data_IF_535789975284
#
_entry.id   IF_535789975284
#
_cell.length_a   1.000
_cell.length_b   1.000
_cell.length_c   1.000
_cell.angle_alpha   90.00
_cell.angle_beta   90.00
_cell.angle_gamma   90.00
#
_symmetry.space_group_name_H-M   'P 1'
#
loop_
_entity.id
_entity.type
_entity.pdbx_description
1 polymer ?
#
# COMPACT_ATOMS: atom_id res chain seq x y z
N UNK A 1 -14.09 27.59 10.78
CA UNK A 1 -13.49 27.71 9.77
C UNK A 1 -13.52 26.78 8.86
N UNK A 2 -13.73 27.06 7.24
CA UNK A 2 -13.84 25.88 6.25
C UNK A 2 -12.37 26.18 6.09
N UNK A 3 -11.19 24.62 6.25
CA UNK A 3 -10.10 24.37 5.68
C UNK A 3 -9.99 24.01 4.31
N UNK A 4 -9.25 24.88 3.74
CA UNK A 4 -9.49 24.81 1.89
C UNK A 4 -8.83 23.04 1.58
N UNK A 5 -9.21 23.54 0.14
CA UNK A 5 -8.33 21.71 -0.07
C UNK A 5 -6.78 22.43 -0.90
N UNK A 6 -6.47 23.57 -0.80
CA UNK A 6 -5.31 24.00 -1.28
C UNK A 6 -4.38 24.14 0.14
N UNK A 7 -4.62 24.78 1.10
CA UNK A 7 -4.37 24.44 2.98
C UNK A 7 -4.27 23.10 3.06
N UNK A 8 -5.11 21.96 2.56
CA UNK A 8 -4.69 20.75 3.54
C UNK A 8 -3.57 20.03 2.40
N UNK A 9 -2.89 20.42 1.14
CA UNK A 9 -2.49 20.22 0.20
C UNK A 9 -1.07 20.89 0.68
N UNK A 10 -0.86 21.80 0.85
CA UNK A 10 0.39 22.24 1.33
C UNK A 10 0.58 22.22 2.69
N UNK A 11 -0.09 21.80 3.48
CA UNK A 11 -0.26 21.52 5.04
C UNK A 11 0.45 20.13 4.84
N UNK A 12 -0.34 18.92 4.22
CA UNK A 12 0.61 17.67 3.56
C UNK A 12 1.72 17.51 2.90
N UNK A 13 2.12 18.44 2.38
CA UNK A 13 3.42 18.52 1.97
C UNK A 13 4.69 18.87 2.76
N UNK A 14 4.06 19.98 3.80
CA UNK A 14 5.28 19.81 5.15
C UNK A 14 4.98 18.87 5.69
N UNK A 15 3.81 18.27 6.05
CA UNK A 15 3.78 17.14 7.26
C UNK A 15 4.68 15.92 6.32
N UNK A 16 4.85 15.97 5.18
CA UNK A 16 5.84 14.89 4.99
C UNK A 16 6.91 14.71 4.56
N UNK A 17 7.40 16.46 5.26
CA UNK A 17 8.89 16.66 5.01
C UNK A 17 9.77 16.03 6.43
N UNK A 18 8.69 15.92 7.98
CA UNK A 18 9.45 15.43 9.02
C UNK A 18 9.95 13.84 8.86
N UNK A 19 11.39 14.27 9.54
CA UNK A 19 12.16 13.13 9.35
C UNK A 19 11.57 11.80 10.14
N UNK A 20 10.88 11.79 10.64
CA UNK A 20 10.37 11.00 11.61
C UNK A 20 9.68 9.79 11.09
N UNK A 21 8.60 10.50 10.10
CA UNK A 21 7.91 9.75 9.17
C UNK A 21 8.77 9.42 8.46
N UNK A 22 9.45 10.19 7.64
CA UNK A 22 10.50 9.16 6.67
C UNK A 22 11.23 7.99 6.87
N UNK A 23 11.81 7.90 8.03
CA UNK A 23 12.36 7.20 9.00
C UNK A 23 11.13 5.89 9.10
N UNK A 24 10.50 6.26 9.61
CA UNK A 24 9.14 4.70 9.47
C UNK A 24 9.08 4.25 8.12
N UNK A 25 8.70 5.54 7.32
CA UNK A 25 8.96 4.48 5.75
C UNK A 25 10.17 3.80 5.30
N UNK A 26 11.40 4.47 5.51
CA UNK A 26 12.54 3.88 5.64
C UNK A 26 12.33 2.34 6.12
N UNK A 27 12.45 2.42 6.91
CA UNK A 27 11.99 0.92 7.90
C UNK A 27 11.05 0.01 7.23
N UNK A 28 9.69 0.54 6.71
CA UNK A 28 9.13 -0.08 5.84
C UNK A 28 9.51 -0.55 4.36
N UNK A 29 10.43 0.55 3.82
CA UNK A 29 11.03 0.12 2.86
C UNK A 29 12.14 -1.10 2.76
N UNK A 30 12.97 -0.70 3.57
CA UNK A 30 14.00 -1.42 4.13
C UNK A 30 13.19 -3.42 4.20
N UNK A 31 12.13 -3.36 4.97
CA UNK A 31 11.52 -4.86 5.42
C UNK A 31 10.94 -5.06 4.40
N UNK A 32 10.86 -4.31 2.71
CA UNK A 32 10.12 -5.37 1.76
C UNK A 32 10.93 -6.19 1.06
N UNK A 33 12.06 -5.75 0.70
CA UNK A 33 13.17 -7.02 0.10
C UNK A 33 13.03 -8.26 0.69
N UNK A 34 13.26 -8.38 2.12
CA UNK A 34 13.81 -9.64 3.08
C UNK A 34 12.12 -10.20 2.82
N UNK A 35 10.91 -9.30 2.85
CA UNK A 35 9.73 -9.88 3.36
C UNK A 35 8.99 -10.69 1.94
N UNK A 36 9.64 -9.64 0.76
CA UNK A 36 9.40 -10.90 -0.82
C UNK A 36 10.20 -11.39 -0.76
N UNK A 37 11.41 -12.20 -0.38
CA UNK A 37 11.98 -13.23 -0.21
C UNK A 37 11.80 -14.17 0.57
N UNK A 38 10.87 -13.87 1.90
CA UNK A 38 10.94 -14.88 2.53
C UNK A 38 8.95 -15.24 1.59
N UNK A 39 8.56 -14.86 0.81
CA UNK A 39 7.09 -14.88 0.46
C UNK A 39 7.39 -15.70 -1.11
N UNK A 40 8.20 -15.36 -1.42
CA UNK A 40 8.98 -16.37 -2.69
C UNK A 40 9.31 -17.54 -2.17
N UNK A 41 9.77 -17.78 -1.06
CA UNK A 41 10.54 -18.80 -0.28
C UNK A 41 8.69 -19.66 0.11
N UNK A 42 7.77 -19.39 0.90
CA UNK A 42 7.03 -20.00 1.01
C UNK A 42 6.09 -20.54 -0.03
N UNK A 43 5.76 -19.47 -1.03
CA UNK A 43 4.99 -19.84 -2.40
C UNK A 43 5.56 -20.48 -2.92
N UNK A 44 7.02 -20.76 -2.95
CA UNK A 44 7.46 -22.35 -4.07
C UNK A 44 7.37 -23.70 -2.69
N UNK A 45 7.67 -23.47 -1.80
CA UNK A 45 7.13 -24.43 -0.62
C UNK A 45 5.75 -25.22 -0.75
N UNK A 46 4.52 -24.38 -1.01
CA UNK A 46 3.48 -24.26 -1.17
C UNK A 46 2.92 -25.25 -2.59
N UNK A 47 3.56 -24.64 -3.42
CA UNK A 47 3.69 -25.34 -5.05
C UNK A 47 4.61 -26.53 -4.86
N UNK A 48 4.88 -27.50 -3.88
CA UNK A 48 6.17 -28.24 -4.29
C UNK A 48 7.22 -28.32 -4.72
N UNK A 49 7.97 -27.12 -5.42
CA UNK A 49 9.05 -26.77 -5.73
C UNK A 49 9.70 -27.09 -5.14
N UNK A 50 10.85 -27.78 -5.79
CA UNK A 50 12.14 -28.22 -5.29
C UNK A 50 13.15 -27.45 -4.69
N UNK A 51 12.94 -27.01 -3.16
CA UNK A 51 13.97 -26.35 -2.92
C UNK A 51 15.08 -26.83 -2.88
N UNK A 52 15.70 -26.59 -4.09
CA UNK A 52 17.29 -27.01 -4.03
C UNK A 52 18.52 -26.09 -3.50
N UNK A 53 18.94 -26.29 -2.74
CA UNK A 53 19.78 -25.40 -1.90
C UNK A 53 20.89 -24.43 -2.96
N UNK A 54 21.15 -24.70 -4.66
CA UNK A 54 21.17 -23.84 -5.28
C UNK A 54 20.36 -22.72 -5.29
N UNK A 55 19.41 -22.68 -5.45
CA UNK A 55 18.17 -21.56 -5.19
C UNK A 55 18.38 -20.57 -4.03
N UNK A 56 19.00 -21.11 -3.22
CA UNK A 56 19.25 -19.82 -2.05
C UNK A 56 20.50 -19.04 -2.55
N UNK A 57 21.28 -19.81 -3.42
CA UNK A 57 22.22 -18.61 -4.35
C UNK A 57 21.94 -17.35 -4.95
N UNK A 58 20.41 -17.60 -5.12
CA UNK A 58 20.36 -16.36 -5.97
C UNK A 58 18.82 -15.54 -5.46
N UNK A 59 18.88 -15.10 -4.41
CA UNK A 59 17.65 -14.43 -3.52
C UNK A 59 16.58 -14.17 -4.59
N UNK A 60 17.34 -13.18 -5.58
CA UNK A 60 16.40 -12.49 -6.43
C UNK A 60 15.42 -13.13 -7.55
N UNK A 61 16.43 -14.22 -7.54
CA UNK A 61 15.21 -15.09 -8.59
C UNK A 61 14.07 -15.98 -7.77
N UNK A 62 13.82 -16.18 -6.91
CA UNK A 62 12.83 -16.78 -5.64
C UNK A 62 11.60 -15.24 -5.67
N UNK A 63 12.35 -14.41 -6.51
CA UNK A 63 11.14 -13.00 -6.24
C UNK A 63 10.98 -12.95 -7.57
N UNK A 64 11.71 -12.68 -8.91
CA UNK A 64 11.46 -12.82 -10.21
C UNK A 64 11.02 -14.05 -10.84
N UNK A 65 11.30 -15.21 -10.10
CA UNK A 65 11.06 -16.12 -10.58
C UNK A 65 9.40 -16.47 -11.23
N UNK A 66 8.63 -16.45 -9.98
CA UNK A 66 7.52 -16.67 -10.27
C UNK A 66 6.69 -15.82 -10.80
N UNK A 67 6.92 -14.34 -11.26
CA UNK A 67 6.44 -13.83 -12.66
C UNK A 67 6.99 -14.12 -13.33
N UNK A 68 8.42 -14.44 -13.57
CA UNK A 68 8.71 -14.41 -15.63
C UNK A 68 7.88 -16.18 -15.56
N UNK A 69 7.73 -17.21 -14.49
CA UNK A 69 7.50 -18.14 -15.39
C UNK A 69 6.44 -18.45 -15.70
N UNK A 70 5.47 -17.67 -14.55
CA UNK A 70 4.07 -17.23 -15.29
C UNK A 70 3.68 -17.06 -16.83
N UNK A 71 4.67 -15.88 -17.23
CA UNK A 71 4.75 -15.38 -18.31
C UNK A 71 5.69 -16.05 -19.44
N UNK A 72 6.21 -16.83 -19.31
CA UNK A 72 7.39 -17.79 -20.05
C UNK A 72 6.79 -19.37 -20.60
N UNK A 73 6.15 -19.98 -19.03
CA UNK A 73 6.26 -21.33 -19.13
C UNK A 73 4.62 -21.27 -18.53
N UNK A 74 3.89 -20.49 -18.90
CA UNK A 74 2.17 -20.75 -18.27
C UNK A 74 1.61 -21.07 -16.91
N UNK A 75 2.86 -20.85 -16.14
CA UNK A 75 2.34 -21.32 -14.87
C UNK A 75 1.87 -20.23 -14.03
N UNK A 76 0.80 -19.72 -14.24
CA UNK A 76 -0.43 -18.92 -13.93
C UNK A 76 -0.82 -19.20 -12.47
N UNK A 77 -0.74 -20.18 -11.95
CA UNK A 77 -1.26 -20.67 -10.61
C UNK A 77 0.02 -20.43 -9.47
N UNK A 78 0.94 -20.63 -10.08
CA UNK A 78 2.32 -20.03 -9.30
C UNK A 78 3.09 -18.95 -8.76
N UNK A 79 2.37 -17.98 -9.41
CA UNK A 79 1.99 -16.84 -10.14
C UNK A 79 1.02 -16.02 -9.02
N UNK A 80 0.37 -16.58 -9.27
CA UNK A 80 -1.32 -16.06 -8.24
C UNK A 80 -0.88 -16.14 -6.85
N UNK A 81 -0.44 -17.30 -6.17
CA UNK A 81 0.25 -18.06 -5.01
C UNK A 81 0.96 -16.73 -4.83
N UNK A 82 1.89 -16.66 -5.37
CA UNK A 82 3.18 -15.45 -4.97
C UNK A 82 2.85 -14.10 -4.70
N UNK A 83 1.79 -13.79 -5.82
CA UNK A 83 1.44 -12.49 -5.43
C UNK A 83 0.16 -12.61 -4.50
N UNK A 84 -0.23 -13.19 -4.16
CA UNK A 84 -1.20 -13.36 -2.60
C UNK A 84 -0.30 -13.46 -1.90
N UNK A 85 0.50 -14.35 -1.49
CA UNK A 85 1.51 -14.34 -0.16
C UNK A 85 2.54 -13.50 0.07
N UNK A 86 2.68 -12.79 -1.05
CA UNK A 86 3.85 -11.46 -1.11
C UNK A 86 2.89 -10.16 -0.90
N UNK A 87 1.77 -10.11 -1.04
CA UNK A 87 0.89 -9.20 -0.45
C UNK A 87 0.45 -9.37 0.95
N UNK A 88 0.19 -10.48 0.90
CA UNK A 88 -0.24 -10.58 3.19
C UNK A 88 1.10 -9.94 3.51
N UNK A 89 2.64 -10.69 3.35
CA UNK A 89 3.35 -10.35 4.16
C UNK A 89 3.79 -8.89 3.96
N UNK A 90 3.76 -8.21 3.21
CA UNK A 90 4.06 -6.98 2.87
C UNK A 90 2.97 -6.43 3.26
N UNK A 91 1.50 -6.59 3.57
CA UNK A 91 0.21 -6.21 4.21
C UNK A 91 0.53 -5.82 5.88
N UNK A 92 1.43 -6.35 6.34
CA UNK A 92 2.31 -6.54 8.02
C UNK A 92 3.26 -5.39 8.00
N UNK A 93 4.28 -5.01 7.69
CA UNK A 93 5.06 -3.99 7.79
C UNK A 93 4.39 -2.82 7.09
N UNK A 94 4.08 -2.55 6.33
CA UNK A 94 2.97 -1.24 5.76
C UNK A 94 2.10 -1.39 6.19
N UNK A 95 1.29 -2.46 6.48
CA UNK A 95 -0.33 -1.65 7.95
C UNK A 95 0.54 -1.16 9.55
N UNK A 96 1.65 -1.74 9.63
CA UNK A 96 1.98 -1.20 11.32
C UNK A 96 2.52 0.24 10.82
N UNK A 97 3.45 0.27 10.08
CA UNK A 97 4.73 1.31 10.34
C UNK A 97 4.04 2.42 9.43
N UNK A 98 3.13 2.23 8.27
CA UNK A 98 2.20 2.96 7.57
C UNK A 98 0.88 3.56 8.49
N UNK A 99 0.88 2.83 8.29
CA UNK A 99 -0.18 3.44 9.99
C UNK A 99 0.33 3.67 11.06
N UNK A 100 0.91 3.75 12.15
CA UNK A 100 1.92 4.77 12.51
C UNK A 100 2.21 6.49 11.74
N UNK A 101 2.53 6.15 10.56
CA UNK A 101 2.88 7.46 9.71
C UNK A 101 1.42 7.95 9.17
N UNK A 102 0.30 7.42 9.01
CA UNK A 102 -0.59 8.35 8.96
C UNK A 102 -1.59 8.52 10.40
N UNK A 103 -1.31 7.99 11.25
CA UNK A 103 -1.57 8.53 12.39
C UNK A 103 -0.69 9.84 12.91
N UNK A 104 0.50 9.81 12.83
CA UNK A 104 1.42 10.73 12.84
C UNK A 104 1.08 12.35 12.15
N UNK A 105 0.78 11.85 10.53
CA UNK A 105 0.01 12.86 9.91
C UNK A 105 -1.69 13.47 9.99
N UNK A 106 -2.45 12.44 10.53
CA UNK A 106 -3.30 12.66 10.98
C UNK A 106 -3.61 13.49 12.44
N UNK A 107 -3.07 13.46 13.65
CA UNK A 107 -2.68 14.32 14.58
C UNK A 107 -2.05 15.57 14.01
N UNK A 108 -1.06 16.06 12.84
CA UNK A 108 -0.69 17.12 12.68
C UNK A 108 -1.36 17.60 11.56
N UNK A 109 -2.05 16.96 10.85
CA UNK A 109 -3.27 18.17 10.22
C UNK A 109 -4.44 18.59 10.80
N UNK A 110 -4.26 17.91 11.62
CA UNK A 110 -5.70 17.96 12.24
C UNK A 110 -5.97 18.54 13.32
N UNK A 111 -4.71 18.50 15.00
CA UNK A 111 -4.40 19.03 15.72
C UNK A 111 -3.05 19.96 16.01
N UNK A 112 -2.46 20.51 14.39
CA UNK A 112 -1.27 21.31 14.59
C UNK A 112 -0.35 21.14 15.56
N UNK A 113 -0.35 19.53 16.18
CA UNK A 113 0.84 19.21 17.07
C UNK A 113 1.64 17.94 16.33
N UNK A 114 2.93 17.55 16.77
CA UNK A 114 3.53 16.23 15.97
C UNK A 114 3.17 15.46 17.40
N UNK A 115 2.57 13.77 16.96
CA UNK A 115 2.66 13.11 17.45
C UNK A 115 4.26 12.28 17.97
N UNK A 116 4.89 11.32 19.03
CA UNK A 116 5.60 10.74 18.53
C UNK A 116 5.40 9.64 18.23
N UNK A 117 6.67 9.38 17.19
CA UNK A 117 6.41 7.72 16.52
C UNK A 117 6.17 6.65 17.53
N UNK A 118 6.68 6.92 18.70
CA UNK A 118 6.39 5.57 19.61
C UNK A 118 4.85 5.58 19.90
N UNK A 119 3.82 6.68 20.20
CA UNK A 119 2.65 6.65 20.73
C UNK A 119 2.02 6.48 19.25
N UNK A 120 2.01 6.43 18.13
CA UNK A 120 1.76 6.31 16.98
C UNK A 120 2.33 4.49 16.68
N UNK A 121 3.39 4.04 16.75
CA UNK A 121 3.38 3.02 16.41
C UNK A 121 2.66 2.04 17.73
N UNK A 122 2.32 2.46 18.63
CA UNK A 122 1.69 1.15 20.03
C UNK A 122 0.10 1.61 19.33
N UNK A 123 0.07 2.92 18.65
CA UNK A 123 -1.52 2.63 18.44
C UNK A 123 -1.59 1.94 17.10
N UNK A 124 -0.58 1.82 16.19
CA UNK A 124 -0.90 1.29 14.90
C UNK A 124 -0.68 -0.24 15.08
N UNK A 125 0.07 -0.68 15.93
CA UNK A 125 0.15 -1.81 16.21
C UNK A 125 -1.22 -2.51 16.93
N UNK A 126 -1.78 -1.66 17.77
CA UNK A 126 -3.17 -2.10 18.47
C UNK A 126 -4.47 -2.11 17.07
N UNK A 127 -4.52 -1.20 16.30
CA UNK A 127 -5.34 -1.22 15.27
C UNK A 127 -4.22 -1.90 13.75
N UNK A 128 -3.58 -3.19 13.92
CA UNK A 128 -2.65 -3.81 12.62
C UNK A 128 -4.03 -4.59 12.07
N UNK A 129 -4.82 -4.99 12.51
CA UNK A 129 -6.07 -6.10 11.99
C UNK A 129 -6.76 -4.88 11.25
N UNK A 130 -7.24 -3.93 11.81
CA UNK A 130 -7.73 -3.09 10.96
C UNK A 130 -7.35 -2.33 9.44
N UNK A 131 -5.92 -2.07 9.74
CA UNK A 131 -5.19 -2.26 8.54
C UNK A 131 -5.01 -3.08 7.22
N UNK A 132 -4.31 -3.84 8.15
CA UNK A 132 -4.24 -5.10 7.14
C UNK A 132 -6.07 -5.52 6.69
N UNK A 133 -7.01 -5.89 7.53
CA UNK A 133 -8.04 -6.45 7.39
C UNK A 133 -8.95 -5.79 6.31
N UNK A 134 -8.87 -4.19 6.57
CA UNK A 134 -9.52 -3.25 5.06
C UNK A 134 -9.24 -3.63 4.60
N UNK A 135 -7.61 -3.47 3.86
CA UNK A 135 -6.71 -3.81 2.56
C UNK A 135 -7.04 -5.07 2.06
N UNK A 136 -7.51 -6.41 3.15
CA UNK A 136 -7.79 -7.71 2.53
C UNK A 136 -9.37 -8.17 2.55
N UNK A 137 -10.27 -6.91 3.04
CA UNK A 137 -11.67 -6.98 2.11
C UNK A 137 -11.78 -6.81 0.91
N UNK A 138 -11.02 -5.16 1.11
CA UNK A 138 -10.76 -4.95 -0.57
C UNK A 138 -10.49 -5.43 -1.83
N UNK A 139 -9.35 -6.24 -1.17
CA UNK A 139 -8.74 -7.09 -2.29
C UNK A 139 -9.69 -8.66 -2.61
N UNK A 140 -10.40 -9.35 -1.94
CA UNK A 140 -10.91 -10.30 -1.78
C UNK A 140 -12.34 -10.09 -2.53
N UNK A 141 -12.70 -8.55 -2.47
CA UNK A 141 -13.58 -8.14 -3.71
C UNK A 141 -13.33 -8.26 -4.94
N UNK A 142 -12.16 -8.27 -5.68
CA UNK A 142 -11.79 -8.56 -6.40
C UNK A 142 -11.52 -10.02 -7.01
N UNK A 143 -10.63 -10.21 -6.30
CA UNK A 143 -9.76 -12.44 -6.02
C UNK A 143 -10.74 -12.70 -5.91
N UNK A 144 -12.26 -12.83 -5.46
CA UNK A 144 -12.94 -13.54 -5.27
C UNK A 144 -14.06 -13.96 -7.10
N UNK A 145 -14.24 -12.93 -7.46
CA UNK A 145 -14.56 -13.22 -8.80
C UNK A 145 -13.72 -13.65 -9.95
N UNK A 146 -12.55 -12.92 -9.69
CA UNK A 146 -11.07 -13.79 -10.57
C UNK A 146 -10.71 -15.04 -10.29
N UNK A 147 -11.05 -15.69 -9.16
CA UNK A 147 -10.83 -17.23 -8.39
C UNK A 147 -11.81 -18.20 -8.93
N UNK A 148 -13.12 -17.25 -9.40
CA UNK A 148 -14.62 -17.85 -9.65
C UNK A 148 -14.56 -18.42 -11.06
N UNK A 149 -13.97 -17.07 -12.17
CA UNK A 149 -13.79 -16.80 -13.45
C UNK A 149 -12.33 -18.19 -13.92
N UNK A 150 -11.44 -18.10 -13.12
CA UNK A 150 -10.41 -19.56 -12.92
C UNK A 150 -11.24 -20.64 -13.23
N UNK A 151 -12.12 -20.92 -12.01
CA UNK A 151 -12.55 -22.56 -11.38
C UNK A 151 -13.60 -22.96 -12.92
N UNK A 152 -14.08 -21.72 -13.51
CA UNK A 152 -15.21 -21.90 -14.61
C UNK A 152 -14.02 -21.84 -15.60
N UNK A 153 -13.35 -21.43 -16.13
CA UNK A 153 -12.49 -22.09 -17.38
C UNK A 153 -11.41 -23.33 -16.87
N UNK A 154 -11.55 -23.91 -15.78
CA UNK A 154 -10.45 -25.27 -15.36
C UNK A 154 -11.68 -26.18 -16.11
N UNK A 155 -13.50 -25.79 -15.72
CA UNK A 155 -14.36 -26.53 -15.90
C UNK A 155 -14.26 -27.34 -17.72
N UNK A 156 -13.30 -26.39 -18.39
CA UNK A 156 -13.06 -26.84 -20.08
C UNK A 156 -12.18 -27.84 -19.81
N UNK A 157 -11.56 -27.81 -19.40
CA UNK A 157 -10.35 -29.01 -19.21
C UNK A 157 -10.61 -30.53 -18.85
N UNK A 158 -12.10 -30.85 -18.58
CA UNK A 158 -12.63 -31.83 -18.06
C UNK A 158 -12.87 -32.78 -19.11
N UNK A 159 -12.24 -34.03 -19.59
CA UNK A 159 -12.50 -34.86 -20.68
C UNK A 159 -14.39 -35.09 -21.36
N UNK A 160 -13.95 -35.49 -22.57
CA UNK A 160 -15.38 -35.94 -23.45
C UNK A 160 -16.23 -34.75 -23.13
N UNK A 161 -17.82 -34.74 -23.23
CA UNK A 161 -18.45 -34.28 -23.22
C UNK A 161 -18.93 -33.06 -21.97
N UNK A 162 -18.09 -33.10 -20.86
CA UNK A 162 -18.03 -32.80 -19.71
C UNK A 162 -17.33 -31.23 -20.07
N UNK A 163 -16.15 -31.60 -20.96
CA UNK A 163 -15.26 -30.45 -21.29
C UNK A 163 -15.46 -29.67 -21.86
N UNK A 164 -16.61 -29.87 -23.04
CA UNK A 164 -17.43 -29.28 -23.80
C UNK A 164 -18.22 -28.44 -23.51
N UNK A 165 -19.16 -29.15 -22.57
CA UNK A 165 -20.18 -28.26 -21.75
C UNK A 165 -19.38 -27.19 -20.78
N UNK A 166 -18.24 -27.91 -20.38
CA UNK A 166 -17.74 -26.63 -19.31
C UNK A 166 -16.99 -25.94 -20.20
N UNK A 167 -16.95 -25.85 -21.42
CA UNK A 167 -15.92 -24.75 -22.36
C UNK A 167 -17.31 -23.78 -22.33
N UNK A 168 -18.24 -24.25 -23.02
CA UNK A 168 -19.49 -22.89 -23.19
C UNK A 168 -19.95 -22.53 -21.85
N UNK A 169 -19.86 -23.07 -20.95
CA UNK A 169 -19.80 -21.72 -19.29
C UNK A 169 -18.93 -21.16 -19.15
N UNK A 170 -17.69 -21.34 -19.73
CA UNK A 170 -16.56 -20.82 -19.69
C UNK A 170 -16.23 -19.58 -20.37
N UNK A 171 -17.04 -19.81 -21.92
CA UNK A 171 -16.88 -18.88 -22.71
C UNK A 171 -18.03 -17.46 -21.89
N UNK A 172 -18.75 -17.70 -21.82
CA UNK A 172 -20.07 -16.78 -21.46
C UNK A 172 -19.71 -16.29 -19.60
N UNK A 173 -19.22 -17.21 -18.83
CA UNK A 173 -18.58 -16.98 -17.43
C UNK A 173 -17.23 -15.94 -17.16
N UNK A 174 -16.23 -17.02 -17.80
CA UNK A 174 -14.99 -15.50 -17.68
C UNK A 174 -15.32 -14.78 -18.25
N UNK A 175 -15.52 -14.15 -18.97
CA UNK A 175 -16.04 -12.72 -19.17
C UNK A 175 -16.65 -11.94 -18.40
N UNK A 176 -17.56 -12.68 -17.98
CA UNK A 176 -18.84 -11.50 -16.85
C UNK A 176 -17.69 -11.12 -15.70
N UNK A 177 -17.47 -12.33 -15.08
CA UNK A 177 -16.63 -12.24 -13.84
C UNK A 177 -15.53 -11.84 -13.91
N UNK A 178 -14.45 -12.18 -15.26
CA UNK A 178 -13.25 -11.01 -15.20
C UNK A 178 -14.11 -9.20 -14.86
N UNK A 179 -14.96 -8.93 -15.69
CA UNK A 179 -15.44 -7.38 -15.73
C UNK A 179 -15.76 -7.15 -14.19
N UNK A 180 -16.11 -7.90 -13.61
CA UNK A 180 -16.75 -8.18 -12.22
C UNK A 180 -15.47 -8.36 -10.92
N UNK A 181 -14.74 -8.59 -11.28
CA UNK A 181 -13.36 -8.42 -11.02
C UNK A 181 -12.39 -7.18 -11.12
N UNK A 182 -12.68 -6.76 -12.29
CA UNK A 182 -11.79 -5.43 -12.82
C UNK A 182 -12.33 -4.44 -11.90
N UNK A 183 -13.58 -4.09 -11.64
CA UNK A 183 -14.44 -2.98 -11.80
C UNK A 183 -14.47 -3.27 -10.09
N UNK A 184 -14.67 -4.23 -9.58
CA UNK A 184 -14.76 -4.54 -7.61
C UNK A 184 -13.01 -4.09 -7.73
N UNK A 185 -11.67 -4.22 -8.36
CA UNK A 185 -10.69 -4.06 -7.75
C UNK A 185 -10.35 -3.13 -8.19
N UNK A 186 -10.68 -1.82 -8.99
CA UNK A 186 -10.91 -0.45 -9.33
C UNK A 186 -11.38 -0.03 -8.00
N UNK A 187 -12.84 -0.56 -7.63
CA UNK A 187 -13.21 0.41 -6.72
C UNK A 187 -12.47 0.26 -5.23
N UNK A 188 -12.15 -1.14 -5.40
CA UNK A 188 -11.32 -1.88 -4.12
C UNK A 188 -10.01 -0.45 -4.07
N UNK A 189 -9.52 -0.45 -5.17
CA UNK A 189 -8.30 0.34 -5.34
C UNK A 189 -8.25 2.20 -4.86
N UNK A 190 -9.32 2.43 -5.15
CA UNK A 190 -10.08 3.48 -4.73
C UNK A 190 -10.40 3.62 -3.16
N UNK A 191 -10.53 2.92 -2.83
CA UNK A 191 -11.65 2.50 -1.71
C UNK A 191 -10.12 2.63 -0.56
N UNK A 192 -9.08 0.96 -0.67
CA UNK A 192 -7.46 1.62 -0.33
C UNK A 192 -6.89 2.62 0.25
N UNK A 193 -7.25 3.68 -0.80
CA UNK A 193 -6.32 4.86 -0.65
C UNK A 193 -7.32 5.89 0.83
N UNK A 194 -8.89 5.55 0.84
CA UNK A 194 -9.05 6.24 2.33
C UNK A 194 -8.93 5.53 3.02
N UNK A 195 -9.45 3.93 3.48
CA UNK A 195 -9.51 3.37 4.44
C UNK A 195 -8.65 3.09 5.60
N UNK A 196 -7.10 3.47 5.44
CA UNK A 196 -5.82 3.46 6.19
C UNK A 196 -6.12 5.17 6.87
N UNK A 197 -6.21 5.97 6.18
CA UNK A 197 -7.11 7.37 6.61
C UNK A 197 -7.90 7.75 7.90
N UNK A 198 -9.39 6.73 7.50
CA UNK A 198 -10.10 6.35 8.05
C UNK A 198 -10.19 5.87 9.66
N UNK A 199 -9.04 4.58 9.42
CA UNK A 199 -8.68 4.34 10.72
C UNK A 199 -7.80 5.04 11.37
N UNK A 200 -6.79 5.62 11.07
CA UNK A 200 -5.93 6.60 11.85
C UNK A 200 -6.54 7.95 12.15
N UNK A 201 -7.58 8.07 11.72
CA UNK A 201 -8.16 9.55 12.55
C UNK A 201 -9.49 9.64 13.21
N UNK A 202 -9.82 8.13 12.60
CA UNK A 202 -11.10 7.84 13.87
C UNK A 202 -11.39 7.00 14.53
N UNK A 203 -9.88 6.24 14.83
CA UNK A 203 -9.92 4.71 15.69
C UNK A 203 -10.91 4.03 15.20
N UNK A 204 -10.80 3.69 13.89
CA UNK A 204 -12.21 2.97 13.38
C UNK A 204 -11.87 1.37 13.22
N UNK A 205 -12.55 0.48 13.14
CA UNK A 205 -11.80 -0.88 12.50
C UNK A 205 -12.06 -1.23 10.65
N UNK A 206 -11.70 -2.27 10.71
CA UNK A 206 -11.73 -2.44 9.06
C UNK A 206 -12.91 -2.25 8.51
N UNK A 207 -13.92 -2.72 9.01
CA UNK A 207 -15.55 -2.45 8.67
C UNK A 207 -16.04 -0.91 8.05
N UNK A 208 -15.88 -0.39 9.75
CA UNK A 208 -16.47 1.11 9.65
C UNK A 208 -15.50 1.73 8.13
N UNK A 209 -14.15 1.71 8.16
CA UNK A 209 -13.20 1.81 7.06
C UNK A 209 -13.61 1.71 5.80
N UNK A 210 -13.87 0.73 5.61
CA UNK A 210 -14.55 0.23 4.27
C UNK A 210 -16.19 0.82 3.78
N UNK A 211 -17.16 0.38 5.05
CA UNK A 211 -18.04 1.46 5.06
C UNK A 211 -18.32 2.53 4.47
N UNK A 212 -17.38 3.71 4.92
CA UNK A 212 -17.51 4.98 5.07
C UNK A 212 -16.53 5.01 3.58
N UNK A 213 -16.07 4.48 2.86
CA UNK A 213 -15.51 5.01 1.67
C UNK A 213 -16.37 4.41 0.40
N UNK A 214 -17.22 3.79 0.50
CA UNK A 214 -18.35 3.39 -0.23
C UNK A 214 -19.14 4.65 -0.01
N UNK A 215 -19.75 4.90 1.66
CA UNK A 215 -20.60 6.31 1.52
C UNK A 215 -20.12 7.46 0.56
N UNK A 216 -18.53 7.64 0.76
CA UNK A 216 -18.13 8.99 -0.16
C UNK A 216 -17.76 8.68 -1.39
N UNK A 217 -17.90 7.47 -2.24
CA UNK A 217 -18.27 7.05 -3.37
C UNK A 217 -19.79 7.20 -3.88
N UNK A 218 -20.52 7.16 -3.18
CA UNK A 218 -21.95 7.03 -3.26
C UNK A 218 -22.29 8.70 -3.62
N UNK A 219 -21.63 9.39 -2.20
CA UNK A 219 -21.60 10.92 -2.33
C UNK A 219 -21.44 11.67 -3.49
N UNK A 220 -20.41 10.61 -4.12
CA UNK A 220 -19.73 11.97 -5.56
C UNK A 220 -18.52 11.29 -6.18
N UNK A 221 -18.33 10.17 -6.78
CA UNK A 221 -17.66 9.46 -7.46
C UNK A 221 -16.62 10.18 -8.35
N UNK A 222 -16.94 11.53 -8.46
CA UNK A 222 -15.67 12.55 -9.37
C UNK A 222 -15.25 13.11 -8.60
N UNK A 223 -15.96 13.49 -7.57
CA UNK A 223 -15.34 14.13 -6.46
C UNK A 223 -14.20 13.71 -6.03
N UNK A 224 -14.64 12.75 -5.49
CA UNK A 224 -13.30 11.28 -4.54
C UNK A 224 -12.20 11.20 -5.73
N UNK A 225 -12.23 11.14 -7.34
CA UNK A 225 -11.04 11.08 -8.20
C UNK A 225 -10.67 12.15 -8.16
N UNK A 226 -11.28 13.67 -7.97
CA UNK A 226 -10.60 14.86 -8.48
C UNK A 226 -9.92 15.05 -7.31
N UNK A 227 -10.21 14.95 -6.09
CA UNK A 227 -9.47 14.78 -5.06
C UNK A 227 -8.19 14.25 -4.74
N UNK A 228 -8.45 13.16 -5.11
CA UNK A 228 -7.34 12.08 -5.62
C UNK A 228 -6.13 12.45 -6.38
N UNK A 229 -6.99 13.16 -7.67
CA UNK A 229 -6.09 13.51 -8.57
C UNK A 229 -5.02 14.63 -7.97
N UNK A 230 -5.61 15.65 -7.64
CA UNK A 230 -4.94 17.01 -7.18
C UNK A 230 -3.64 16.23 -6.17
N UNK A 231 -4.36 15.56 -4.93
CA UNK A 231 -3.38 15.01 -4.08
C UNK A 231 -1.96 14.54 -4.95
N UNK A 232 -2.24 13.48 -5.36
CA UNK A 232 -1.54 12.51 -6.36
C UNK A 232 -0.54 13.56 -7.09
N UNK A 233 -0.68 14.37 -7.92
CA UNK A 233 -0.23 15.48 -8.70
C UNK A 233 0.59 16.10 -7.85
N UNK A 234 0.78 16.60 -6.81
CA UNK A 234 1.29 16.87 -5.42
C UNK A 234 2.17 16.04 -5.35
N UNK A 235 1.88 14.83 -5.02
CA UNK A 235 3.18 13.40 -4.41
C UNK A 235 4.11 13.17 -5.89
N UNK A 236 3.70 13.42 -7.21
CA UNK A 236 3.96 12.94 -8.18
C UNK A 236 4.81 14.33 -8.56
N UNK A 237 4.68 15.40 -8.03
CA UNK A 237 5.95 16.59 -8.82
C UNK A 237 6.79 16.92 -8.10
N UNK A 238 6.69 16.56 -6.82
CA UNK A 238 7.52 16.40 -5.17
C UNK A 238 8.42 15.32 -5.01
N UNK A 239 8.01 14.08 -5.88
CA UNK A 239 8.86 13.27 -5.57
C UNK A 239 9.80 13.11 -7.13
N UNK A 240 8.80 14.11 -8.14
CA UNK A 240 10.18 14.01 -9.60
C UNK A 240 11.38 14.77 -9.18
N UNK A 241 10.99 16.47 -8.16
CA UNK A 241 12.19 17.04 -8.05
C UNK A 241 13.11 16.63 -7.17
N UNK A 242 12.69 15.69 -6.29
CA UNK A 242 13.84 14.96 -5.63
C UNK A 242 14.09 13.54 -6.11
N UNK A 243 14.07 12.57 -7.38
CA UNK A 243 14.13 12.14 -8.31
C UNK A 243 15.40 12.65 -8.71
N UNK A 244 14.89 14.11 -9.30
CA UNK A 244 16.04 14.78 -10.22
C UNK A 244 17.29 14.72 -9.19
N UNK A 245 17.30 15.54 -8.23
CA UNK A 245 18.47 15.56 -6.99
C UNK A 245 19.20 14.55 -7.23
N UNK A 246 18.68 13.52 -6.71
CA UNK A 246 19.16 12.12 -6.40
C UNK A 246 19.68 11.60 -7.58
N UNK A 247 18.98 11.37 -9.15
CA UNK A 247 20.58 11.50 -10.09
C UNK A 247 21.42 11.86 -10.60
N UNK A 248 20.98 13.37 -10.09
CA UNK A 248 22.47 14.22 -10.14
C UNK A 248 23.28 14.31 -9.26
N UNK A 249 22.90 13.90 -7.77
CA UNK A 249 24.30 13.36 -7.14
C UNK A 249 24.72 12.64 -7.22
N UNK A 250 23.98 11.33 -7.90
CA UNK A 250 24.31 10.23 -8.13
C UNK A 250 25.23 10.35 -9.34
N UNK A 251 25.09 10.88 -10.57
CA UNK A 251 25.66 11.54 -11.63
C UNK A 251 26.86 12.18 -11.25
N UNK A 252 26.80 13.08 -10.35
CA UNK A 252 28.44 14.08 -9.87
C UNK A 252 29.02 12.63 -9.12
N UNK A 253 28.54 12.26 -8.24
CA UNK A 253 29.12 10.91 -7.58
C UNK A 253 29.99 10.04 -8.46
N UNK A 254 29.21 9.55 -9.37
CA UNK A 254 29.79 8.88 -10.27
C UNK A 254 30.88 9.03 -11.45
N UNK A 255 31.24 10.37 -11.65
CA UNK A 255 31.39 11.34 -12.73
C UNK A 255 32.83 11.33 -11.95
N UNK A 256 33.02 11.76 -10.25
CA UNK A 256 33.95 11.80 -9.40
C UNK A 256 34.82 11.07 -9.35
N UNK A 257 33.66 10.19 -9.02
CA UNK A 257 34.75 8.32 -8.84
C UNK A 257 35.67 8.01 -10.19
N UNK A 258 34.86 8.09 -11.39
CA UNK A 258 35.23 7.89 -12.39
C UNK A 258 36.61 8.22 -12.71
N UNK A 259 36.40 9.58 -12.39
CA UNK A 259 37.94 10.43 -12.70
C UNK A 259 39.01 10.45 -11.25
N UNK A 260 38.40 9.90 -10.64
CA UNK A 260 39.72 9.42 -9.31
C UNK A 260 39.91 8.16 -9.26
N UNK A 261 39.32 6.69 -9.78
CA UNK A 261 40.04 6.08 -9.79
C UNK A 261 40.56 5.18 -10.91
N UNK A 262 39.85 6.19 -12.31
CA UNK A 262 40.07 5.86 -13.74
C UNK A 262 39.17 4.90 -14.26
N UNK A 263 38.66 5.10 -15.56
CA UNK A 263 37.57 4.69 -16.08
C UNK A 263 37.60 3.06 -15.93
N UNK A 264 39.14 2.30 -16.17
CA UNK A 264 38.73 0.77 -16.40
C UNK A 264 38.71 0.21 -15.29
N UNK A 265 39.18 1.30 -13.49
CA UNK A 265 38.76 0.33 -12.22
C UNK A 265 37.15 0.41 -12.15
N UNK A 266 36.37 2.05 -12.47
CA UNK A 266 35.09 1.78 -12.31
C UNK A 266 34.25 0.65 -13.41
N UNK A 267 35.05 0.59 -14.19
CA UNK A 267 33.85 -0.43 -15.19
C UNK A 267 34.25 -1.91 -14.57
N UNK A 268 35.49 -2.11 -14.18
CA UNK A 268 35.84 -3.26 -12.96
C UNK A 268 34.89 -3.84 -12.04
N UNK A 269 34.64 -2.51 -11.49
CA UNK A 269 33.61 -2.72 -10.32
C UNK A 269 32.19 -2.98 -10.52
N UNK A 270 31.94 -1.49 -11.72
CA UNK A 270 30.48 -2.60 -12.22
C UNK A 270 30.49 -3.48 -12.75
N UNK A 271 31.44 -4.19 -13.26
CA UNK A 271 31.47 -5.49 -13.87
C UNK A 271 31.51 -6.80 -12.75
N UNK A 272 31.91 -6.60 -11.67
CA UNK A 272 32.23 -7.33 -10.87
C UNK A 272 30.53 -7.33 -9.91
N UNK A 273 29.64 -6.63 -9.84
CA UNK A 273 28.55 -6.73 -9.47
C UNK A 273 27.51 -7.35 -10.22
N UNK A 274 27.67 -7.18 -12.11
CA UNK A 274 27.00 -7.89 -12.69
C UNK A 274 27.45 -9.51 -12.94
N UNK A 275 28.47 -9.56 -12.47
CA UNK A 275 28.90 -10.94 -12.82
C UNK A 275 28.58 -11.43 -11.23
N UNK A 276 28.06 -10.98 -9.88
CA UNK A 276 28.14 -11.60 -9.07
C UNK A 276 26.37 -12.35 -9.60
N UNK A 277 25.76 -11.38 -10.22
CA UNK A 277 24.20 -11.87 -10.68
C UNK A 277 24.64 -13.29 -11.33
N UNK A 278 25.06 -12.92 -12.06
CA UNK A 278 25.34 -14.21 -13.18
C UNK A 278 26.31 -15.40 -12.76
N UNK A 279 26.44 -15.34 -11.68
CA UNK A 279 27.94 -16.55 -10.88
C UNK A 279 28.65 -16.90 -11.03
N UNK A 280 29.47 -16.27 -11.87
CA UNK A 280 31.03 -15.77 -11.95
C UNK A 280 31.94 -15.56 -11.56
N UNK A 281 33.07 -15.57 -11.41
CA UNK A 281 34.37 -15.40 -10.62
C UNK A 281 34.76 -14.02 -10.56
N UNK A 282 34.54 -13.53 -9.57
CA UNK A 282 35.41 -12.09 -9.24
C UNK A 282 36.47 -11.46 -8.41
N UNK A 283 37.31 -11.06 -8.82
CA UNK A 283 38.28 -10.24 -8.16
C UNK A 283 37.93 -9.96 -6.76
N UNK A 284 38.44 -10.14 -5.50
CA UNK A 284 38.28 -9.80 -4.15
C UNK A 284 38.56 -7.97 -4.24
N UNK A 285 39.88 -7.44 -4.77
CA UNK A 285 40.02 -6.54 -5.12
C UNK A 285 38.63 -5.55 -5.39
N UNK A 286 38.00 -6.03 -7.12
CA UNK A 286 36.81 -5.23 -7.48
C UNK A 286 35.47 -5.77 -6.54
N UNK A 287 35.60 -6.37 -5.57
CA UNK A 287 34.35 -6.80 -5.49
C UNK A 287 33.81 -6.30 -3.98
N UNK A 288 34.67 -5.59 -3.29
CA UNK A 288 34.37 -4.64 -2.04
C UNK A 288 33.62 -3.09 -2.68
N UNK A 289 34.91 -2.50 -3.64
CA UNK A 289 34.34 -1.24 -4.13
C UNK A 289 33.06 -1.16 -4.39
N UNK A 290 32.78 -2.84 -5.87
CA UNK A 290 31.77 -2.85 -6.29
C UNK A 290 30.35 -2.77 -5.73
N UNK A 291 30.36 -3.54 -4.16
CA UNK A 291 29.02 -3.92 -3.23
C UNK A 291 29.27 -2.41 -2.14
N UNK A 292 30.22 -1.95 -2.52
CA UNK A 292 29.90 -0.35 -1.59
C UNK A 292 28.72 0.58 -2.55
N UNK A 293 29.77 0.86 -3.87
CA UNK A 293 28.82 1.37 -5.16
C UNK A 293 27.24 0.94 -4.89
N UNK A 294 27.00 -0.75 -4.79
CA UNK A 294 25.35 -0.79 -5.09
C UNK A 294 25.17 -0.51 -3.78
N UNK A 295 25.74 0.02 -2.27
CA UNK A 295 24.97 -0.44 -1.09
C UNK A 295 24.64 1.56 -1.68
N UNK A 296 25.48 1.78 -1.92
CA UNK A 296 25.41 3.78 -1.77
C UNK A 296 23.94 3.53 -2.89
N UNK A 297 24.00 3.25 -3.59
CA UNK A 297 22.72 2.66 -4.62
C UNK A 297 21.44 2.99 -4.23
N UNK A 298 21.70 1.65 -3.45
CA UNK A 298 20.36 1.10 -2.94
C UNK A 298 19.64 2.12 -1.49
N UNK A 299 20.57 2.48 -0.92
CA UNK A 299 20.61 3.59 -0.13
C UNK A 299 19.58 4.71 -0.75
N UNK A 300 20.47 5.42 -1.72
CA UNK A 300 20.13 6.57 -2.40
C UNK A 300 18.54 6.17 -2.76
N UNK A 301 18.31 4.77 -2.71
CA UNK A 301 17.08 4.53 -4.17
C UNK A 301 15.50 4.24 -2.76
N UNK A 302 16.34 3.73 -1.58
CA UNK A 302 15.20 3.41 -0.62
C UNK A 302 15.54 4.60 0.45
N UNK A 303 16.03 5.57 0.37
CA UNK A 303 15.73 7.04 1.31
C UNK A 303 14.59 7.77 -0.22
N UNK A 304 14.76 7.73 -1.38
CA UNK A 304 13.54 8.44 -1.87
C UNK A 304 12.41 7.46 -2.17
N UNK A 305 12.16 6.55 -1.92
CA UNK A 305 10.69 5.55 -1.93
C UNK A 305 10.89 6.17 -0.61
N UNK A 306 11.42 6.19 0.25
CA UNK A 306 10.92 6.39 1.62
C UNK A 306 10.17 7.80 1.72
N UNK A 307 10.71 8.85 1.25
CA UNK A 307 10.29 10.13 0.99
C UNK A 307 8.90 10.03 -0.06
N UNK A 308 8.89 9.50 -0.93
CA UNK A 308 7.93 9.01 -1.71
C UNK A 308 6.57 7.98 -1.00
N UNK A 309 6.75 7.32 -0.21
CA UNK A 309 5.83 6.57 0.54
C UNK A 309 5.34 7.89 2.06
N UNK A 310 6.12 8.27 2.27
CA UNK A 310 5.50 9.69 3.60
C UNK A 310 4.72 10.36 2.77
N UNK A 311 4.96 10.91 1.20
CA UNK A 311 4.02 12.06 1.00
C UNK A 311 2.99 11.25 0.63
N UNK A 312 2.95 10.32 -0.77
CA UNK A 312 1.59 9.19 -0.68
C UNK A 312 0.60 9.49 0.53
N UNK A 313 1.49 8.97 1.93
CA UNK A 313 0.53 8.76 3.39
C UNK A 313 -0.26 10.34 3.60
N UNK A 314 0.91 10.88 3.90
CA UNK A 314 0.53 12.24 4.43
C UNK A 314 -0.61 12.87 2.97
N UNK A 315 -0.66 12.83 1.58
CA UNK A 315 -1.33 13.26 0.88
C UNK A 315 -2.83 12.41 0.92
N UNK A 316 -2.98 11.90 1.33
CA UNK A 316 -3.89 10.54 1.51
C UNK A 316 -4.69 11.35 2.82
N UNK A 317 -3.96 11.07 3.49
CA UNK A 317 -4.25 11.71 4.78
C UNK A 317 -5.16 13.35 4.80
N UNK A 318 -4.82 14.18 3.78
CA UNK A 318 -5.24 15.39 4.04
C UNK A 318 -6.69 15.60 2.50
N UNK A 319 -6.43 14.52 1.89
CA UNK A 319 -7.28 14.50 0.67
C UNK A 319 -8.74 13.54 2.01
N UNK A 320 -7.98 13.06 2.91
CA UNK A 320 -9.03 12.58 3.52
C UNK A 320 -9.80 13.17 4.24
N UNK A 321 -9.52 13.82 5.09
CA UNK A 321 -9.75 15.12 6.02
C UNK A 321 -10.87 16.27 5.32
N UNK A 322 -10.38 16.50 3.84
CA UNK A 322 -10.87 17.37 3.14
C UNK A 322 -12.35 16.35 2.83
N UNK A 323 -12.67 15.46 2.16
CA UNK A 323 -13.79 14.84 2.19
C UNK A 323 -14.45 14.47 3.12
N UNK A 324 -13.79 14.30 4.58
CA UNK A 324 -14.94 13.83 5.82
C UNK A 324 -15.60 15.39 5.99
N UNK A 325 -14.73 16.79 5.49
CA UNK A 325 -15.55 18.06 5.91
C UNK A 325 -16.80 17.96 5.37
N UNK A 326 -16.31 17.80 4.17
CA UNK A 326 -17.42 18.25 3.14
C UNK A 326 -18.68 17.11 2.90
N UNK A 327 -18.27 15.69 3.01
CA UNK A 327 -19.69 15.28 3.10
C UNK A 327 -19.72 14.31 4.35
N UNK A 328 -19.41 14.40 5.42
CA UNK A 328 -19.78 14.13 6.71
C UNK A 328 -19.96 15.49 7.47
N UNK A 329 -19.77 16.59 7.26
CA UNK A 329 -19.67 18.27 7.51
C UNK A 329 -19.05 18.14 9.03
N UNK A 330 -18.09 17.24 9.27
CA UNK A 330 -17.41 16.92 10.89
C UNK A 330 -16.06 18.28 10.16
N UNK A 331 -15.58 18.98 11.12
CA UNK A 331 -14.62 19.83 11.12
C UNK A 331 -13.21 19.08 11.07
N UNK A 332 -12.13 19.37 10.72
CA UNK A 332 -10.85 18.75 9.87
C UNK A 332 -9.56 18.77 11.29
N UNK A 333 -10.38 19.48 12.38
CA UNK A 333 -9.26 19.73 13.66
C UNK A 333 -10.05 18.77 14.64
N UNK A 334 -11.19 17.87 14.78
CA UNK A 334 -11.42 17.15 15.43
C UNK A 334 -11.52 15.41 15.11
N UNK A 335 -10.12 15.52 15.48
CA UNK A 335 -10.01 13.95 15.87
C UNK A 335 -10.43 13.03 16.61
N UNK A 336 -11.20 11.43 16.82
CA UNK A 336 -11.08 10.76 17.75
C UNK A 336 -10.18 10.03 18.58
N UNK A 337 -9.58 11.23 19.35
CA UNK A 337 -8.98 11.01 20.19
C UNK A 337 -8.92 9.73 22.03
N UNK A 338 -10.58 9.60 21.82
CA UNK A 338 -10.72 8.98 22.77
C UNK A 338 -10.36 7.36 22.96
N UNK A 339 -10.17 6.56 23.79
CA UNK A 339 -10.08 5.49 24.07
C UNK A 339 -11.53 4.71 23.86
N UNK A 340 -12.26 3.77 23.07
CA UNK A 340 -12.91 3.02 22.86
C UNK A 340 -14.44 3.41 23.83
N UNK A 341 -15.31 4.74 23.62
CA UNK A 341 -16.60 5.11 24.17
C UNK A 341 -17.76 4.67 22.97
N UNK A 342 -18.32 4.08 23.81
CA UNK A 342 -19.71 3.37 22.48
C UNK A 342 -20.28 4.07 21.54
N UNK A 343 -19.81 3.99 20.20
CA UNK A 343 -20.28 4.78 19.20
C UNK A 343 -21.61 5.66 19.39
N UNK A 344 -22.66 5.38 20.12
CA UNK A 344 -23.90 6.29 20.44
C UNK A 344 -23.80 7.57 21.48
N UNK A 345 -22.56 7.57 21.71
CA UNK A 345 -22.36 8.66 22.73
C UNK A 345 -21.93 10.60 21.72
N UNK A 346 -21.07 10.19 20.80
CA UNK A 346 -20.87 11.20 19.88
C UNK A 346 -21.97 11.40 18.93
N UNK A 347 -23.43 10.75 18.68
CA UNK A 347 -23.89 11.09 17.73
C UNK A 347 -25.23 11.72 18.16
N UNK A 348 -25.31 11.71 19.65
CA UNK A 348 -26.02 12.16 20.43
C UNK A 348 -25.61 14.04 20.52
N UNK A 349 -24.16 14.07 20.58
CA UNK A 349 -23.57 15.47 20.77
C UNK A 349 -23.54 16.18 19.23
N UNK A 350 -23.85 15.17 18.44
CA UNK A 350 -23.77 15.79 16.92
C UNK A 350 -25.64 15.84 16.69
N UNK A 351 -25.87 16.01 17.31
CA UNK A 351 -27.48 15.98 16.75
C UNK A 351 -28.41 15.06 15.90
N UNK A 352 -27.67 13.65 15.89
CA UNK A 352 -27.75 12.81 15.01
C UNK A 352 -29.40 11.85 15.37
N UNK A 353 -29.74 12.06 16.98
CA UNK A 353 -30.37 11.55 17.82
C UNK A 353 -31.83 11.90 18.00
N UNK A 354 -31.86 13.16 17.09
CA UNK A 354 -32.99 14.03 17.39
C UNK A 354 -34.36 13.54 16.28
N UNK A 355 -33.89 12.62 15.09
CA UNK A 355 -34.73 12.09 14.22
C UNK A 355 -35.54 10.64 14.94
N UNK A 356 -34.65 10.25 15.88
CA UNK A 356 -35.09 8.73 16.25
C UNK A 356 -36.24 9.07 17.35
N UNK A 357 -36.31 10.60 17.81
CA UNK A 357 -37.59 10.66 19.08
C UNK A 357 -38.97 11.07 18.45
N UNK A 358 -38.75 11.50 17.14
CA UNK A 358 -40.16 11.18 16.61
C UNK A 358 -40.86 10.13 16.25
N UNK A 359 -41.47 9.34 17.34
CA UNK A 359 -42.24 8.22 16.60
C UNK A 359 -42.53 7.34 18.44
N UNK A 360 -42.25 7.62 19.89
CA UNK A 360 -42.84 6.86 20.73
C UNK A 360 -43.77 7.84 21.29
N UNK A 361 -44.68 7.48 21.20
CA UNK A 361 -45.67 8.55 22.62
C UNK A 361 -45.22 7.89 23.68
N UNK A 362 -44.89 8.38 24.64
CA UNK A 362 -44.84 8.12 26.18
C UNK A 362 -46.29 8.00 26.31
N UNK A 363 -46.74 7.40 27.17
CA UNK A 363 -47.82 7.26 28.07
C UNK A 363 -47.64 7.66 29.26
N UNK A 364 -47.87 9.10 29.89
CA UNK A 364 -47.53 9.36 30.96
C UNK A 364 -49.20 8.65 31.90
N UNK A 365 -48.00 8.32 33.19
CA UNK A 365 -48.83 7.36 33.96
C UNK A 365 -50.17 8.62 34.56
N UNK A 366 -51.24 8.60 34.08
CA UNK A 366 -52.45 9.53 35.06
C UNK A 366 -52.29 8.45 36.97
N UNK A 367 -51.98 9.91 37.66
CA UNK A 367 -52.23 9.89 38.64
C UNK A 367 -53.93 9.56 39.33
#
# INVERSE_FOLDING_TARGET
MTTTLADLWHRSGRAARDDRKRLLCLYAVLATPPTLLLAGLVSRLLTGADLALGGLRRPIEHVVAPVRDAWMHDDVLGALLFVLVAAVFLAVPWGILGGAVARMAAVDLAAGRREAPRDALAFARRHARGFVGAKAVLWAGALLPAALAMLAALLARLPGALGTAGAVVAVVAVPALALVAVVAGSLGALAAWVAGPTIAAEDSDAFDAVSRVYSYAAAGLPRLLGVRLVFLGGVLLGASWRLLRTVATALVAGIALQAGAGRERFDAWLGALRSLGSGGTVPVGDLLPGLLLAAVAAGLAALWLADLAARVICGRMGAYLWLRQRVDRVPTDRLRTSPAGPVFQDAEAAGFVEVARIGVPTKRPTR
#
